data_IF_210811772289
#
_entry.id   IF_210811772289
#
_cell.length_a   1.000
_cell.length_b   1.000
_cell.length_c   1.000
_cell.angle_alpha   90.00
_cell.angle_beta   90.00
_cell.angle_gamma   90.00
#
_symmetry.space_group_name_H-M   'P 1'
#
loop_
_entity.id
_entity.type
_entity.pdbx_description
1 polymer ?
#
# COMPACT_ATOMS: atom_id res chain seq x y z
N UNK A 1 7.61 14.65 -68.65
CA UNK A 1 8.67 15.40 -67.92
C UNK A 1 8.10 14.72 -66.42
N UNK A 2 7.85 14.14 -65.71
CA UNK A 2 8.14 14.43 -64.04
C UNK A 2 8.61 12.78 -64.01
N UNK A 3 9.97 13.03 -63.16
CA UNK A 3 10.44 11.22 -63.20
C UNK A 3 10.36 11.00 -61.42
N UNK A 4 9.98 9.63 -61.15
CA UNK A 4 10.16 9.31 -59.84
C UNK A 4 11.42 9.14 -59.18
N UNK A 5 11.84 9.80 -58.37
CA UNK A 5 12.80 9.87 -57.79
C UNK A 5 12.56 9.13 -56.17
N UNK A 6 12.64 7.98 -56.14
CA UNK A 6 12.50 7.02 -55.25
C UNK A 6 13.42 7.31 -54.08
N UNK A 7 13.26 8.21 -52.95
CA UNK A 7 14.41 8.53 -51.93
C UNK A 7 14.27 7.35 -50.60
N UNK A 8 15.24 6.69 -50.96
CA UNK A 8 15.75 5.27 -50.19
C UNK A 8 16.47 5.55 -49.22
N UNK A 9 15.52 6.05 -48.13
CA UNK A 9 16.36 6.44 -46.59
C UNK A 9 16.79 5.19 -45.97
N UNK A 10 17.78 5.01 -46.06
CA UNK A 10 18.80 3.67 -45.41
C UNK A 10 18.82 4.44 -43.78
N UNK A 11 17.84 3.78 -43.27
CA UNK A 11 18.30 4.10 -41.89
C UNK A 11 19.29 2.99 -41.35
N UNK A 12 21.21 3.75 -41.71
CA UNK A 12 21.80 3.27 -40.57
C UNK A 12 21.97 3.44 -39.49
N UNK A 13 21.48 2.50 -38.82
CA UNK A 13 21.10 2.00 -37.25
C UNK A 13 22.81 1.83 -36.94
N UNK A 14 23.34 3.00 -36.07
CA UNK A 14 24.22 3.01 -35.39
C UNK A 14 24.26 1.95 -34.18
N UNK A 15 24.94 1.05 -34.31
CA UNK A 15 24.57 -0.24 -33.30
C UNK A 15 26.10 0.37 -32.59
N UNK A 16 25.77 1.14 -31.21
CA UNK A 16 26.87 1.68 -30.61
C UNK A 16 27.33 0.90 -29.70
N UNK A 17 28.11 -0.45 -29.94
CA UNK A 17 28.37 -1.21 -29.33
C UNK A 17 28.63 -0.80 -27.65
N UNK A 18 28.09 -1.05 -26.83
CA UNK A 18 28.20 -0.37 -25.56
C UNK A 18 29.86 -0.84 -25.01
N UNK A 19 30.34 0.22 -24.74
CA UNK A 19 32.10 -0.18 -24.62
C UNK A 19 31.94 -0.63 -22.85
N UNK A 20 32.07 -2.00 -23.03
CA UNK A 20 31.89 -3.12 -21.38
C UNK A 20 33.33 -2.49 -20.83
N UNK A 21 33.29 -2.50 -19.58
CA UNK A 21 34.31 -1.67 -18.55
C UNK A 21 35.29 -3.17 -18.55
N UNK A 22 36.28 -2.72 -18.60
CA UNK A 22 37.51 -4.16 -18.28
C UNK A 22 38.36 -4.06 -17.18
N UNK A 23 38.57 -5.01 -16.70
CA UNK A 23 39.73 -5.14 -15.19
C UNK A 23 40.37 -5.72 -16.09
N UNK A 24 41.75 -5.64 -15.59
CA UNK A 24 42.85 -7.07 -15.72
C UNK A 24 42.90 -7.99 -14.44
N UNK A 25 42.63 -9.26 -15.08
CA UNK A 25 42.35 -10.83 -13.69
C UNK A 25 43.31 -10.83 -13.21
N UNK A 26 43.51 -11.22 -12.21
CA UNK A 26 44.53 -11.29 -11.26
C UNK A 26 45.29 -12.86 -11.61
N UNK A 27 46.44 -12.87 -11.97
CA UNK A 27 47.46 -14.19 -12.43
C UNK A 27 47.64 -14.66 -11.20
N UNK A 28 47.70 -15.75 -11.41
CA UNK A 28 48.26 -16.76 -9.95
C UNK A 28 49.11 -17.64 -10.33
N UNK A 29 49.89 -17.60 -10.41
CA UNK A 29 51.09 -18.67 -10.43
C UNK A 29 51.47 -20.05 -9.68
N UNK A 30 51.88 -21.01 -9.98
CA UNK A 30 51.93 -22.46 -9.41
C UNK A 30 52.79 -22.78 -10.07
N UNK A 31 54.33 -22.85 -9.23
CA UNK A 31 55.29 -23.27 -9.43
C UNK A 31 55.66 -24.99 -8.55
N UNK A 32 56.48 -25.69 -9.14
CA UNK A 32 56.49 -27.26 -8.76
C UNK A 32 58.20 -27.40 -8.66
N UNK A 33 58.45 -27.32 -7.09
CA UNK A 33 59.88 -28.14 -6.97
C UNK A 33 60.13 -29.48 -6.62
N UNK A 34 60.69 -29.76 -7.36
CA UNK A 34 60.68 -31.69 -6.91
C UNK A 34 62.43 -31.96 -6.43
N UNK A 35 62.21 -32.81 -5.41
CA UNK A 35 63.72 -32.80 -5.18
C UNK A 35 63.99 -34.60 -4.74
N UNK A 36 64.36 -35.24 -5.84
CA UNK A 36 63.82 -36.60 -6.20
C UNK A 36 65.14 -37.61 -5.43
N UNK A 37 65.82 -37.17 -4.60
CA UNK A 37 66.76 -37.70 -3.80
C UNK A 37 66.90 -36.95 -2.40
N UNK A 38 65.55 -36.71 -1.86
CA UNK A 38 65.47 -36.19 -0.48
C UNK A 38 65.23 -37.08 0.70
N UNK A 39 65.87 -37.34 1.83
CA UNK A 39 66.20 -37.77 2.31
C UNK A 39 65.21 -37.71 3.53
N UNK A 40 63.69 -38.32 3.69
CA UNK A 40 63.07 -38.23 4.76
C UNK A 40 63.67 -38.06 6.28
N UNK A 41 64.64 -38.92 6.75
CA UNK A 41 65.57 -38.78 7.89
C UNK A 41 65.74 -37.29 8.57
N UNK A 42 66.25 -36.96 7.36
CA UNK A 42 66.96 -35.55 7.53
C UNK A 42 65.82 -34.45 7.84
N UNK A 43 64.37 -34.44 6.75
CA UNK A 43 63.47 -33.76 6.98
C UNK A 43 62.79 -34.17 8.75
N UNK A 44 62.69 -34.97 9.26
CA UNK A 44 61.87 -35.51 10.22
C UNK A 44 62.87 -35.35 11.70
N UNK A 45 64.02 -34.76 11.51
CA UNK A 45 64.83 -33.78 12.39
C UNK A 45 64.16 -32.79 12.95
N UNK A 46 63.40 -31.95 12.17
CA UNK A 46 63.22 -30.64 12.05
C UNK A 46 61.84 -30.67 12.86
N UNK A 47 61.70 -30.12 13.90
CA UNK A 47 60.18 -29.61 14.69
C UNK A 47 59.51 -28.82 14.14
N UNK A 48 58.19 -28.78 13.29
CA UNK A 48 57.66 -27.92 12.25
C UNK A 48 58.24 -27.89 11.18
N UNK A 49 58.65 -28.64 10.66
CA UNK A 49 59.04 -28.61 9.25
C UNK A 49 58.35 -27.87 8.36
N UNK A 50 56.92 -27.96 8.10
CA UNK A 50 56.34 -27.17 7.20
C UNK A 50 56.57 -25.47 7.65
N UNK A 51 57.01 -25.20 8.89
CA UNK A 51 56.72 -24.05 9.13
C UNK A 51 58.30 -23.19 8.04
N UNK A 52 59.42 -24.04 8.92
CA UNK A 52 60.35 -23.62 8.02
C UNK A 52 60.90 -23.93 6.67
N UNK A 53 60.40 -25.07 6.18
CA UNK A 53 60.45 -24.69 4.53
C UNK A 53 59.33 -23.68 4.14
N UNK A 54 58.26 -23.29 4.47
CA UNK A 54 57.51 -22.00 4.23
C UNK A 54 58.45 -20.72 4.00
N UNK A 55 59.00 -21.06 5.44
CA UNK A 55 59.90 -19.82 5.58
C UNK A 55 60.91 -19.49 4.52
N UNK A 56 61.68 -20.67 4.89
CA UNK A 56 62.60 -20.75 3.67
C UNK A 56 62.51 -20.11 2.31
N UNK A 57 61.29 -21.34 1.48
CA UNK A 57 60.75 -20.74 0.20
C UNK A 57 60.59 -19.10 0.61
N UNK A 58 60.07 -18.77 1.23
CA UNK A 58 59.44 -17.18 1.32
C UNK A 58 60.78 -16.43 1.08
N UNK A 59 62.14 -16.59 1.88
CA UNK A 59 63.44 -16.35 1.75
C UNK A 59 63.55 -16.19 0.64
N UNK A 60 63.50 -17.23 -0.32
CA UNK A 60 64.33 -17.52 -2.10
C UNK A 60 63.46 -16.54 -2.39
N UNK A 61 61.98 -16.46 -2.38
CA UNK A 61 60.98 -15.60 -3.37
C UNK A 61 61.24 -14.06 -3.18
N UNK A 62 61.39 -13.72 -1.86
CA UNK A 62 61.67 -12.32 -1.66
C UNK A 62 63.02 -12.17 -2.24
N UNK A 63 64.28 -12.90 -1.89
CA UNK A 63 65.33 -12.59 -2.96
C UNK A 63 65.23 -12.17 -4.53
N UNK A 64 64.35 -13.35 -5.07
CA UNK A 64 63.97 -13.02 -6.07
C UNK A 64 63.53 -11.38 -6.52
N UNK A 65 62.60 -11.61 -6.02
CA UNK A 65 61.51 -10.23 -6.12
C UNK A 65 62.01 -8.92 -5.57
N UNK A 66 63.21 -8.90 -4.92
CA UNK A 66 64.06 -7.83 -4.92
C UNK A 66 64.86 -7.37 -6.10
N UNK A 67 65.07 -8.09 -7.24
CA UNK A 67 65.44 -7.86 -8.01
C UNK A 67 64.72 -7.78 -9.27
N UNK A 68 63.52 -8.67 -9.64
CA UNK A 68 62.67 -9.09 -10.57
C UNK A 68 61.18 -9.29 -9.92
N UNK A 69 60.77 -7.82 -10.01
CA UNK A 69 59.45 -8.05 -9.63
C UNK A 69 57.88 -8.86 -9.93
N UNK A 70 58.36 -10.10 -9.47
CA UNK A 70 57.69 -11.29 -9.44
C UNK A 70 55.97 -11.46 -8.83
N UNK A 71 56.04 -10.34 -7.83
CA UNK A 71 55.25 -10.09 -6.82
C UNK A 71 54.64 -9.06 -6.30
N UNK A 72 53.60 -8.36 -5.96
CA UNK A 72 53.71 -7.36 -5.12
C UNK A 72 52.63 -6.22 -5.60
N UNK A 73 51.48 -6.11 -5.15
CA UNK A 73 50.30 -5.69 -5.80
C UNK A 73 50.11 -4.39 -5.78
N UNK A 74 48.80 -3.48 -6.16
CA UNK A 74 49.01 -2.47 -6.70
C UNK A 74 49.61 -1.33 -5.64
N UNK A 75 50.23 0.25 -6.24
CA UNK A 75 50.93 0.99 -5.85
C UNK A 75 50.41 1.92 -4.50
N UNK A 76 49.43 1.43 -3.50
CA UNK A 76 49.26 2.16 -2.09
C UNK A 76 49.94 1.28 -1.06
N UNK A 77 50.48 0.45 -0.55
CA UNK A 77 51.24 0.02 0.80
C UNK A 77 52.54 -0.21 0.53
N UNK A 78 53.73 0.58 1.51
CA UNK A 78 54.82 0.40 1.44
C UNK A 78 55.17 -0.89 1.64
N UNK A 79 55.16 -2.09 1.21
CA UNK A 79 56.00 -3.27 1.15
C UNK A 79 56.05 -3.91 -0.04
N UNK A 80 56.76 -2.98 -0.83
CA UNK A 80 57.60 -3.08 -2.02
C UNK A 80 57.98 -4.48 -2.12
N UNK A 81 58.22 -5.86 -1.32
CA UNK A 81 59.27 -6.60 -1.92
C UNK A 81 58.85 -7.76 -1.20
N UNK A 82 57.36 -7.97 -0.70
CA UNK A 82 56.47 -9.20 0.14
C UNK A 82 55.94 -9.72 -0.78
N UNK A 83 56.11 -11.05 -1.45
CA UNK A 83 55.30 -11.29 -1.95
C UNK A 83 53.94 -11.96 -1.27
N UNK A 84 52.72 -11.24 -1.39
CA UNK A 84 51.98 -11.23 -0.18
C UNK A 84 51.23 -12.19 0.29
N UNK A 85 50.45 -12.82 -0.11
CA UNK A 85 49.90 -14.27 0.19
C UNK A 85 50.64 -15.39 -0.51
N UNK A 86 51.74 -15.44 -0.07
CA UNK A 86 51.89 -16.88 -0.96
C UNK A 86 51.99 -18.20 0.24
N UNK A 87 51.11 -19.18 -0.78
CA UNK A 87 50.85 -20.39 -0.28
C UNK A 87 52.33 -21.72 -0.29
N UNK A 88 52.78 -22.41 0.58
CA UNK A 88 53.53 -23.34 0.17
C UNK A 88 53.58 -23.96 0.76
N UNK A 89 53.13 -25.54 0.15
CA UNK A 89 53.39 -27.28 0.47
C UNK A 89 54.24 -27.67 0.30
N UNK A 90 54.09 -29.09 1.45
CA UNK A 90 55.06 -30.06 1.20
C UNK A 90 54.73 -30.94 0.81
N UNK A 91 54.78 -32.32 0.06
CA UNK A 91 54.36 -33.28 0.41
C UNK A 91 55.21 -34.40 -0.49
N UNK A 92 55.36 -35.79 0.65
CA UNK A 92 56.17 -37.14 0.19
C UNK A 92 55.32 -37.84 -1.21
N UNK A 93 56.32 -37.56 -2.13
CA UNK A 93 55.17 -38.64 -3.13
C UNK A 93 55.80 -39.74 -3.29
N UNK A 94 57.10 -40.45 -2.83
CA UNK A 94 57.97 -41.61 -2.75
C UNK A 94 58.62 -41.56 -1.98
N UNK A 95 59.17 -42.78 -1.45
CA UNK A 95 60.11 -42.78 -0.20
C UNK A 95 62.04 -42.14 -0.17
N UNK A 96 61.75 -41.40 -1.55
CA UNK A 96 63.43 -40.32 -1.38
C UNK A 96 62.96 -39.46 -2.53
N UNK A 97 61.67 -38.84 -2.33
CA UNK A 97 60.82 -37.50 -3.23
C UNK A 97 60.19 -37.10 -2.71
N UNK A 98 60.96 -35.57 -2.55
CA UNK A 98 59.96 -34.73 -2.15
C UNK A 98 59.27 -33.55 -3.12
N UNK A 99 58.36 -33.06 -2.96
CA UNK A 99 57.73 -32.00 -3.90
C UNK A 99 56.73 -30.69 -2.92
N UNK A 100 57.71 -29.72 -3.30
CA UNK A 100 57.18 -28.53 -3.11
C UNK A 100 56.47 -27.74 -3.86
N UNK A 101 55.11 -27.35 -2.98
CA UNK A 101 54.36 -26.31 -4.58
C UNK A 101 54.24 -24.79 -4.16
N UNK A 102 54.21 -24.27 -4.48
CA UNK A 102 54.27 -22.53 -4.54
C UNK A 102 53.51 -21.66 -5.18
N UNK A 103 52.59 -21.32 -4.65
CA UNK A 103 51.28 -20.62 -5.93
C UNK A 103 51.22 -19.09 -4.83
N UNK A 104 51.38 -18.35 -5.69
CA UNK A 104 51.46 -17.08 -5.78
C UNK A 104 50.78 -15.87 -6.43
N UNK A 105 50.02 -14.73 -6.11
CA UNK A 105 49.71 -13.90 -7.00
C UNK A 105 50.99 -13.35 -8.32
N UNK A 106 50.94 -13.57 -9.12
CA UNK A 106 52.20 -12.93 -9.97
C UNK A 106 51.86 -11.69 -10.43
N UNK A 107 52.78 -11.07 -10.87
CA UNK A 107 52.63 -9.71 -11.47
C UNK A 107 52.24 -10.17 -13.25
N UNK A 108 52.11 -9.46 -14.31
CA UNK A 108 52.29 -9.48 -15.34
C UNK A 108 53.20 -9.47 -16.19
N UNK A 109 53.40 -10.73 -16.75
CA UNK A 109 54.21 -10.72 -18.00
C UNK A 109 54.59 -9.57 -18.88
N UNK A 110 55.47 -9.47 -19.69
CA UNK A 110 56.56 -9.55 -18.74
C UNK A 110 57.52 -9.08 -17.91
N UNK A 111 57.21 -9.46 -16.62
CA UNK A 111 58.15 -8.68 -15.58
C UNK A 111 59.22 -7.97 -15.52
N UNK A 112 59.73 -6.71 -15.10
CA UNK A 112 60.73 -6.23 -15.09
C UNK A 112 61.79 -6.12 -13.63
N UNK A 113 62.90 -6.05 -14.34
CA UNK A 113 64.29 -6.13 -13.59
C UNK A 113 64.10 -4.78 -12.79
N UNK A 114 64.66 -4.68 -11.40
CA UNK A 114 64.30 -3.60 -10.70
C UNK A 114 65.50 -2.52 -10.90
N UNK A 115 66.58 -3.34 -11.25
CA UNK A 115 67.93 -2.68 -11.39
C UNK A 115 68.42 -2.38 -12.45
N UNK A 116 68.10 -3.35 -13.54
CA UNK A 116 68.38 -3.08 -14.99
C UNK A 116 67.18 -2.97 -15.93
N UNK A 117 67.43 -2.51 -16.90
CA UNK A 117 66.23 -2.40 -18.41
C UNK A 117 66.25 -3.34 -19.29
N UNK A 118 65.68 -4.49 -18.15
CA UNK A 118 65.56 -5.75 -18.79
C UNK A 118 64.14 -6.39 -18.17
N UNK A 119 63.53 -7.13 -19.26
CA UNK A 119 62.36 -7.78 -19.05
C UNK A 119 62.16 -8.89 -19.32
N UNK A 120 61.53 -9.97 -18.56
CA UNK A 120 61.54 -11.73 -18.32
C UNK A 120 60.20 -12.06 -18.17
N UNK A 121 60.14 -13.59 -18.31
CA UNK A 121 59.09 -14.43 -17.85
C UNK A 121 59.00 -14.37 -16.65
N UNK A 122 58.06 -14.38 -15.65
CA UNK A 122 57.67 -15.00 -13.95
C UNK A 122 58.78 -16.51 -14.23
N UNK A 123 58.24 -17.14 -14.91
CA UNK A 123 59.10 -19.07 -15.13
C UNK A 123 60.25 -18.47 -16.23
N UNK A 124 60.70 -17.99 -16.77
CA UNK A 124 62.43 -17.67 -16.93
C UNK A 124 63.18 -16.77 -15.78
N UNK A 125 62.50 -16.18 -14.74
CA UNK A 125 62.88 -15.76 -13.84
C UNK A 125 63.29 -16.64 -12.52
N UNK A 126 62.19 -17.42 -12.45
CA UNK A 126 62.50 -18.43 -11.48
C UNK A 126 62.83 -19.84 -11.82
N UNK A 127 63.10 -19.94 -13.30
CA UNK A 127 64.00 -20.90 -13.83
C UNK A 127 65.24 -20.50 -13.67
N UNK A 128 65.82 -19.38 -14.03
CA UNK A 128 67.09 -19.10 -13.32
C UNK A 128 67.62 -18.97 -11.74
N UNK A 129 66.83 -18.84 -11.00
CA UNK A 129 66.76 -18.78 -9.50
C UNK A 129 67.24 -19.99 -9.10
N UNK A 130 66.17 -21.63 -9.86
CA UNK A 130 66.24 -22.44 -9.67
C UNK A 130 67.77 -23.27 -10.20
N UNK A 131 68.48 -22.61 -11.00
CA UNK A 131 69.77 -23.37 -12.25
C UNK A 131 71.03 -22.64 -10.97
N UNK A 132 70.73 -21.15 -10.21
CA UNK A 132 71.53 -20.34 -9.68
C UNK A 132 71.30 -20.71 -8.29
N UNK A 133 70.53 -22.09 -7.69
CA UNK A 133 70.68 -22.29 -6.52
C UNK A 133 70.01 -21.83 -5.16
N UNK A 134 68.93 -21.01 -5.74
CA UNK A 134 67.79 -20.38 -5.13
C UNK A 134 66.99 -21.01 -3.76
N UNK A 135 67.05 -22.04 -4.24
CA UNK A 135 66.29 -23.33 -3.01
C UNK A 135 66.77 -24.05 -2.54
N UNK A 136 68.07 -24.14 -2.36
CA UNK A 136 69.00 -24.40 -1.94
C UNK A 136 70.15 -23.18 -0.83
N UNK A 137 69.56 -22.13 -0.88
CA UNK A 137 70.11 -20.79 -0.34
C UNK A 137 70.03 -21.28 1.39
N UNK A 138 69.42 -21.64 2.10
CA UNK A 138 68.60 -21.72 3.54
C UNK A 138 69.12 -23.11 3.32
N UNK A 139 70.08 -23.72 4.74
CA UNK A 139 70.25 -24.80 5.64
C UNK A 139 68.80 -25.49 5.47
N UNK A 140 68.14 -24.89 5.91
CA UNK A 140 66.76 -25.92 5.34
C UNK A 140 66.45 -26.76 4.11
N UNK A 141 66.44 -25.87 3.19
CA UNK A 141 65.99 -26.76 1.55
C UNK A 141 67.27 -27.25 1.47
N UNK A 142 68.67 -27.53 2.01
CA UNK A 142 69.71 -27.91 1.42
C UNK A 142 69.42 -29.63 2.22
N UNK A 143 68.51 -29.67 2.86
CA UNK A 143 68.49 -31.30 4.16
C UNK A 143 67.68 -31.87 2.96
N UNK A 144 67.25 -31.29 1.79
CA UNK A 144 66.11 -31.93 0.69
C UNK A 144 67.18 -32.21 -0.89
N UNK A 145 68.19 -32.07 -0.43
CA UNK A 145 69.79 -32.43 -1.66
C UNK A 145 69.43 -31.53 -2.67
N UNK A 146 69.69 -31.89 -3.91
CA UNK A 146 69.48 -31.05 -5.25
C UNK A 146 68.05 -31.22 -5.92
N UNK A 147 67.45 -30.03 -5.93
CA UNK A 147 66.45 -29.96 -6.73
C UNK A 147 66.83 -30.59 -8.12
N UNK A 148 65.52 -31.04 -8.83
CA UNK A 148 65.48 -31.48 -10.20
C UNK A 148 66.30 -30.00 -11.12
N UNK A 149 66.64 -30.05 -12.33
CA UNK A 149 67.06 -29.39 -13.05
C UNK A 149 65.52 -28.31 -13.63
N UNK A 150 64.38 -28.97 -14.06
CA UNK A 150 63.64 -27.87 -14.22
C UNK A 150 62.64 -27.68 -13.57
N UNK A 151 61.75 -27.00 -13.07
CA UNK A 151 60.69 -26.65 -12.62
C UNK A 151 59.35 -26.92 -13.06
N UNK A 152 58.42 -27.13 -12.47
CA UNK A 152 56.89 -27.41 -13.04
C UNK A 152 56.33 -25.90 -12.59
N UNK A 153 55.84 -25.52 -13.64
CA UNK A 153 54.73 -24.39 -13.95
C UNK A 153 53.74 -24.50 -14.45
N UNK A 154 52.59 -23.75 -13.85
CA UNK A 154 51.10 -23.64 -14.12
C UNK A 154 50.89 -22.29 -13.90
N UNK A 155 49.50 -21.88 -14.91
CA UNK A 155 49.14 -20.40 -14.85
C UNK A 155 47.96 -20.48 -14.91
N UNK A 156 47.08 -19.87 -13.59
CA UNK A 156 45.53 -19.31 -14.02
C UNK A 156 45.11 -18.22 -13.76
N UNK A 157 44.31 -17.50 -14.05
CA UNK A 157 43.60 -16.36 -14.26
C UNK A 157 42.46 -16.12 -13.68
N UNK A 158 42.35 -15.31 -12.73
CA UNK A 158 40.97 -15.11 -12.01
C UNK A 158 40.61 -13.63 -12.05
N UNK A 159 38.90 -13.69 -12.15
CA UNK A 159 38.26 -12.18 -11.59
C UNK A 159 37.89 -12.15 -11.08
N UNK A 160 38.10 -10.74 -10.32
CA UNK A 160 37.12 -10.85 -8.66
C UNK A 160 35.96 -11.22 -8.92
N UNK A 161 35.05 -11.42 -7.78
CA UNK A 161 33.75 -11.45 -7.73
C UNK A 161 32.43 -10.20 -7.86
N UNK A 162 32.15 -10.46 -9.06
CA UNK A 162 31.39 -9.09 -10.06
C UNK A 162 32.17 -9.06 -11.52
N UNK A 163 32.85 -10.05 -12.11
CA UNK A 163 33.45 -9.94 -12.94
C UNK A 163 33.52 -10.93 -14.12
N UNK A 164 33.32 -11.25 -15.27
CA UNK A 164 33.40 -12.71 -15.67
C UNK A 164 34.75 -13.04 -16.57
N UNK A 165 35.70 -13.59 -16.84
CA UNK A 165 36.79 -13.95 -17.69
C UNK A 165 36.31 -13.91 -19.07
N UNK A 166 36.91 -12.94 -19.72
CA UNK A 166 36.62 -13.16 -21.23
C UNK A 166 37.51 -13.31 -22.14
N UNK A 167 38.47 -12.80 -21.85
CA UNK A 167 40.39 -13.16 -22.47
C UNK A 167 40.91 -14.15 -21.16
N UNK A 168 42.02 -14.65 -21.75
CA UNK A 168 42.95 -15.33 -21.03
C UNK A 168 43.38 -14.38 -19.69
N UNK A 169 43.75 -13.10 -20.49
CA UNK A 169 44.02 -12.01 -19.22
C UNK A 169 42.93 -10.79 -18.78
N UNK A 170 41.86 -10.62 -18.96
CA UNK A 170 41.02 -9.77 -18.87
C UNK A 170 39.35 -10.32 -18.52
N UNK A 171 39.24 -9.60 -17.16
CA UNK A 171 37.57 -9.51 -17.06
C UNK A 171 36.78 -8.25 -17.52
N UNK A 172 35.68 -8.75 -17.58
CA UNK A 172 34.25 -7.96 -17.89
C UNK A 172 33.63 -7.60 -16.32
N UNK A 173 33.48 -6.45 -16.42
CA UNK A 173 32.57 -6.09 -15.15
C UNK A 173 31.14 -6.29 -15.47
N UNK A 174 30.37 -6.96 -14.43
CA UNK A 174 28.75 -6.73 -14.81
C UNK A 174 28.42 -5.66 -14.72
N UNK A 175 27.78 -5.31 -15.68
CA UNK A 175 27.25 -3.79 -15.72
C UNK A 175 26.17 -3.69 -14.47
N UNK A 176 25.93 -2.01 -14.61
CA UNK A 176 24.89 -1.99 -13.23
C UNK A 176 23.44 -2.82 -13.59
N UNK A 177 22.63 -3.11 -13.10
CA UNK A 177 21.64 -3.77 -12.66
C UNK A 177 22.44 -5.28 -12.90
N UNK A 178 23.23 -5.67 -12.96
CA UNK A 178 23.46 -7.04 -12.96
C UNK A 178 24.35 -7.38 -11.53
N UNK A 179 24.39 -8.70 -11.33
CA UNK A 179 25.58 -9.48 -10.67
C UNK A 179 26.41 -10.53 -11.35
N UNK A 180 27.29 -10.74 -10.40
CA UNK A 180 28.29 -12.16 -11.37
C UNK A 180 27.36 -13.05 -10.57
N UNK A 181 27.07 -14.40 -10.86
CA UNK A 181 26.39 -15.25 -10.51
C UNK A 181 27.65 -16.46 -10.40
N UNK A 182 27.89 -17.03 -9.45
CA UNK A 182 29.34 -17.88 -9.14
C UNK A 182 28.91 -19.29 -9.75
N UNK A 183 27.35 -19.79 -9.74
CA UNK A 183 27.35 -21.05 -10.64
C UNK A 183 27.14 -21.00 -12.21
N UNK A 184 26.47 -20.31 -12.84
CA UNK A 184 26.08 -19.67 -13.49
C UNK A 184 27.82 -19.37 -14.26
N UNK A 185 28.64 -18.66 -13.65
CA UNK A 185 29.80 -18.33 -13.89
C UNK A 185 29.26 -16.58 -14.83
N UNK A 186 28.15 -16.42 -15.14
CA UNK A 186 27.66 -15.50 -15.72
C UNK A 186 27.06 -14.00 -15.42
N UNK A 187 27.34 -13.29 -15.76
CA UNK A 187 26.71 -11.97 -15.45
C UNK A 187 25.05 -12.14 -15.70
N UNK A 188 24.31 -12.13 -14.56
CA UNK A 188 22.49 -12.16 -14.49
C UNK A 188 21.70 -10.92 -13.77
N UNK A 189 21.10 -10.82 -14.76
CA UNK A 189 20.22 -9.18 -13.90
C UNK A 189 19.78 -9.26 -12.61
N UNK A 190 19.61 -7.97 -11.81
CA UNK A 190 19.10 -8.31 -10.31
C UNK A 190 17.79 -8.84 -10.82
N UNK A 191 17.33 -9.60 -9.69
CA UNK A 191 15.74 -10.30 -9.22
C UNK A 191 14.70 -8.70 -9.11
N UNK A 192 14.10 -9.30 -9.43
CA UNK A 192 12.48 -7.79 -8.49
C UNK A 192 12.31 -7.74 -7.42
N UNK A 193 12.62 -6.42 -6.80
CA UNK A 193 13.01 -6.26 -5.55
C UNK A 193 14.14 -5.83 -5.23
N UNK A 194 15.31 -5.79 -6.42
CA UNK A 194 16.29 -5.83 -6.29
C UNK A 194 17.30 -4.72 -7.37
N UNK A 195 18.38 -3.60 -6.76
CA UNK A 195 18.85 -3.01 -8.01
C UNK A 195 20.22 -3.21 -7.46
N UNK A 196 20.97 -2.61 -8.72
CA UNK A 196 22.32 -2.42 -8.78
C UNK A 196 23.11 -1.13 -9.58
N UNK A 197 23.66 -0.30 -8.35
CA UNK A 197 24.15 1.34 -9.12
C UNK A 197 25.24 1.04 -9.79
N UNK A 198 26.16 0.10 -9.30
CA UNK A 198 27.71 -0.04 -9.35
C UNK A 198 27.91 -0.91 -10.26
N UNK A 199 28.59 -1.13 -11.15
CA UNK A 199 29.54 -1.96 -12.02
C UNK A 199 30.27 -3.08 -11.26
N UNK A 200 30.37 -4.05 -11.26
CA UNK A 200 31.47 -5.09 -10.81
C UNK A 200 31.18 -5.34 -9.28
N UNK A 201 29.42 -5.64 -9.09
CA UNK A 201 29.10 -6.46 -7.86
C UNK A 201 29.06 -7.89 -7.90
N UNK A 202 29.00 -8.19 -6.59
CA UNK A 202 28.59 -9.57 -6.68
C UNK A 202 27.05 -10.03 -6.39
N UNK A 203 26.85 -9.05 -5.97
CA UNK A 203 25.56 -9.35 -5.19
C UNK A 203 24.52 -7.82 -5.96
N UNK A 204 23.07 -8.14 -6.09
CA UNK A 204 22.00 -6.85 -6.05
C UNK A 204 21.72 -6.25 -4.67
N UNK A 205 21.69 -4.89 -4.70
CA UNK A 205 20.90 -4.26 -3.57
C UNK A 205 19.61 -4.24 -3.33
N UNK A 206 18.70 -4.84 -2.19
CA UNK A 206 17.61 -5.11 -1.93
C UNK A 206 16.99 -3.59 -2.03
N UNK A 207 15.92 -3.57 -2.30
CA UNK A 207 14.81 -2.58 -1.84
C UNK A 207 14.69 -2.51 -0.87
N UNK A 208 14.33 -1.05 -0.20
CA UNK A 208 13.79 -0.54 1.18
C UNK A 208 12.40 -1.41 1.35
N UNK A 209 12.27 -1.72 3.11
CA UNK A 209 11.46 -2.55 2.92
C UNK A 209 9.68 -1.99 2.84
N UNK A 210 8.82 -2.79 2.31
CA UNK A 210 7.57 -2.21 1.57
C UNK A 210 7.85 -1.58 0.01
N UNK A 211 9.13 -1.95 -0.54
CA UNK A 211 9.38 -1.29 -2.10
C UNK A 211 9.90 -2.54 -2.80
N UNK A 212 9.44 -2.51 -3.52
CA UNK A 212 9.92 -3.40 -5.00
C UNK A 212 10.47 -3.02 -6.29
N UNK A 213 10.74 -3.46 -7.13
CA UNK A 213 11.18 -3.18 -8.18
C UNK A 213 10.18 -3.71 -9.67
N UNK A 214 10.28 -2.74 -10.55
CA UNK A 214 9.13 -3.04 -11.24
C UNK A 214 9.68 -4.51 -12.19
N UNK A 215 10.43 -3.90 -13.38
CA UNK A 215 11.26 -5.20 -13.92
C UNK A 215 12.77 -5.75 -13.05
N UNK A 216 13.51 -6.24 -13.87
CA UNK A 216 14.58 -7.27 -12.98
C UNK A 216 14.99 -6.81 -14.05
N UNK A 217 16.43 -6.19 -13.36
CA UNK A 217 17.36 -5.64 -14.12
C UNK A 217 18.17 -4.03 -13.46
N UNK A 218 17.24 -4.00 -12.64
CA UNK A 218 16.98 -2.31 -11.74
C UNK A 218 18.49 -1.78 -11.53
N UNK A 219 18.56 -0.36 -12.06
CA UNK A 219 19.77 0.20 -11.68
C UNK A 219 20.16 1.22 -10.80
N UNK A 220 18.56 1.81 -10.57
CA UNK A 220 18.36 2.76 -9.16
C UNK A 220 17.91 2.05 -8.26
N UNK A 221 18.53 2.84 -6.68
CA UNK A 221 17.02 2.70 -5.79
C UNK A 221 16.01 3.66 -6.16
N UNK A 222 16.21 4.81 -7.06
CA UNK A 222 15.21 5.22 -7.35
C UNK A 222 13.85 4.41 -8.38
N UNK A 223 14.16 3.16 -8.98
CA UNK A 223 13.43 2.39 -9.57
C UNK A 223 12.92 1.34 -8.54
N UNK A 224 12.97 1.52 -7.20
CA UNK A 224 12.45 0.88 -5.94
C UNK A 224 10.59 1.88 -6.11
N UNK A 225 9.77 0.68 -6.46
CA UNK A 225 8.31 1.61 -6.42
C UNK A 225 7.49 0.77 -5.02
N UNK A 226 6.53 1.66 -4.42
CA UNK A 226 6.00 0.95 -3.24
C UNK A 226 5.27 -0.67 -3.89
N UNK A 227 5.65 -1.81 -2.75
CA UNK A 227 5.66 -3.15 -2.83
C UNK A 227 3.86 -2.87 -2.66
N UNK A 228 2.70 -3.45 -3.86
CA UNK A 228 1.50 -3.63 -3.85
C UNK A 228 1.29 -4.63 -3.00
N UNK A 229 -0.03 -5.22 -2.21
CA UNK A 229 0.00 -6.09 -1.43
C UNK A 229 -1.16 -6.83 -2.96
N UNK A 230 -1.35 -8.55 -2.64
CA UNK A 230 -2.20 -9.23 -3.38
C UNK A 230 -3.84 -8.07 -3.38
N UNK A 231 -4.60 -8.44 -4.40
CA UNK A 231 -5.90 -7.52 -4.95
C UNK A 231 -5.51 -6.66 -4.71
N UNK A 232 -4.14 -5.98 -5.04
CA UNK A 232 -4.04 -4.69 -5.32
C UNK A 232 -3.06 -4.07 -6.45
N UNK A 233 -2.88 -3.18 -7.40
CA UNK A 233 -1.82 -2.70 -8.81
C UNK A 233 -1.47 -1.55 -8.21
N UNK A 234 0.26 -1.44 -8.50
CA UNK A 234 0.29 0.04 -8.29
C UNK A 234 -0.23 0.42 -9.88
N UNK A 235 -0.70 1.73 -9.64
CA UNK A 235 -0.88 3.32 -10.74
C UNK A 235 0.22 3.77 -10.30
N UNK A 236 1.08 3.30 -11.94
CA UNK A 236 2.32 4.77 -12.34
C UNK A 236 1.92 5.89 -12.10
N UNK A 237 0.24 6.42 -12.65
CA UNK A 237 0.45 8.18 -12.62
C UNK A 237 0.51 8.71 -11.28
N UNK A 238 -0.13 7.70 -10.04
CA UNK A 238 -0.40 8.30 -8.87
C UNK A 238 0.42 7.98 -7.91
N UNK A 239 1.43 6.75 -8.67
CA UNK A 239 2.38 6.27 -7.57
C UNK A 239 1.80 5.15 -6.38
N UNK A 240 0.52 5.00 -6.16
CA UNK A 240 -0.64 4.48 -5.20
C UNK A 240 -0.76 3.42 -5.17
N UNK A 241 -1.35 1.92 -4.55
CA UNK A 241 -1.98 1.21 -4.52
C UNK A 241 -3.44 1.45 -4.73
N UNK A 242 -3.48 1.02 -6.18
CA UNK A 242 -4.98 0.02 -6.13
C UNK A 242 -5.72 -0.41 -6.06
N UNK A 243 -6.92 -0.73 -5.60
CA UNK A 243 -7.80 -2.12 -5.78
C UNK A 243 -8.23 -2.69 -7.08
N UNK A 244 -8.48 -4.18 -7.19
CA UNK A 244 -8.88 -4.87 -8.56
C UNK A 244 -10.08 -4.21 -8.97
N UNK A 245 -10.91 -4.14 -8.03
CA UNK A 245 -11.96 -3.87 -8.41
C UNK A 245 -12.88 -5.04 -8.48
N UNK A 246 -13.81 -5.35 -9.01
CA UNK A 246 -15.04 -6.01 -8.98
C UNK A 246 -14.81 -7.15 -9.99
N UNK A 247 -14.07 -6.67 -10.93
CA UNK A 247 -14.04 -6.93 -12.16
C UNK A 247 -12.40 -7.67 -12.80
N UNK A 248 -11.87 -7.66 -11.84
CA UNK A 248 -10.00 -8.42 -11.56
C UNK A 248 -9.85 -8.77 -10.39
N UNK A 249 -8.55 -9.95 -9.95
CA UNK A 249 -7.66 -10.24 -9.20
C UNK A 249 -6.87 -9.77 -9.27
N UNK A 250 -5.94 -10.05 -8.05
CA UNK A 250 -4.05 -9.82 -8.22
C UNK A 250 -3.63 -11.04 -7.25
N UNK A 251 -3.43 -12.04 -7.69
CA UNK A 251 -2.33 -13.08 -6.61
C UNK A 251 -1.04 -12.90 -6.53
N UNK A 252 0.31 -11.58 -7.54
CA UNK A 252 0.95 -11.11 -7.02
C UNK A 252 1.38 -10.06 -6.65
N UNK A 253 2.26 -9.71 -5.39
CA UNK A 253 2.50 -8.78 -4.82
C UNK A 253 3.38 -7.86 -6.03
N UNK A 254 3.34 -6.35 -5.89
CA UNK A 254 4.12 -5.85 -6.32
C UNK A 254 3.78 -5.45 -8.21
N UNK A 255 2.18 -5.72 -8.69
CA UNK A 255 2.15 -6.14 -10.00
C UNK A 255 1.59 -4.70 -10.36
N UNK A 256 1.42 -4.11 -11.75
CA UNK A 256 1.12 -2.56 -11.66
C UNK A 256 -0.13 -3.00 -13.04
N UNK A 257 -0.76 -3.74 -12.62
CA UNK A 257 -1.87 -4.31 -13.44
C UNK A 257 -2.91 -5.81 -13.12
N UNK A 258 -3.71 -5.74 -12.75
CA UNK A 258 -4.72 -6.68 -12.27
C UNK A 258 -5.24 -7.61 -13.30
N UNK A 259 -5.19 -9.21 -13.24
CA UNK A 259 -6.23 -10.18 -14.02
C UNK A 259 -7.27 -9.61 -14.59
N UNK A 260 -8.05 -9.76 -15.47
CA UNK A 260 -9.39 -9.43 -15.95
C UNK A 260 -9.76 -11.07 -14.87
N UNK A 261 -11.01 -10.82 -14.49
CA UNK A 261 -12.10 -12.16 -14.03
C UNK A 261 -12.69 -12.39 -15.74
N UNK A 262 -13.10 -14.03 -15.72
CA UNK A 262 -13.44 -14.62 -16.98
C UNK A 262 -14.66 -14.23 -17.31
N UNK A 263 -14.96 -13.87 -18.51
CA UNK A 263 -16.44 -13.65 -19.23
C UNK A 263 -17.65 -13.67 -18.12
N UNK A 264 -18.11 -13.30 -17.79
CA UNK A 264 -19.78 -13.11 -17.19
C UNK A 264 -19.44 -13.29 -15.63
N UNK A 265 -17.97 -13.15 -15.21
CA UNK A 265 -17.53 -13.17 -13.56
C UNK A 265 -17.01 -11.88 -12.94
N UNK A 266 -17.48 -12.27 -11.86
CA UNK A 266 -17.25 -10.92 -10.97
C UNK A 266 -16.63 -11.20 -10.09
N UNK A 267 -15.89 -10.39 -8.94
CA UNK A 267 -15.45 -10.74 -7.81
C UNK A 267 -16.62 -10.67 -6.42
N UNK A 268 -16.53 -10.64 -5.43
CA UNK A 268 -17.12 -10.69 -4.35
C UNK A 268 -16.67 -9.15 -3.31
N UNK A 269 -15.30 -9.38 -3.92
CA UNK A 269 -14.96 -7.88 -2.91
C UNK A 269 -13.30 -7.67 -4.28
N UNK A 270 -13.33 -6.41 -3.73
CA UNK A 270 -12.96 -5.17 -4.64
C UNK A 270 -10.95 -5.54 -4.11
N UNK A 271 -10.60 -6.65 -3.28
CA UNK A 271 -9.41 -6.98 -3.24
C UNK A 271 -9.19 -8.32 -3.34
N UNK A 272 -9.75 -8.48 -4.51
CA UNK A 272 -9.41 -10.32 -4.95
C UNK A 272 -7.98 -10.45 -5.38
N UNK A 273 -7.81 -11.68 -4.70
CA UNK A 273 -6.37 -12.33 -4.40
C UNK A 273 -6.22 -13.34 -5.78
N UNK A 274 -7.53 -14.29 -5.82
CA UNK A 274 -7.04 -15.31 -6.87
C UNK A 274 -8.64 -15.93 -7.39
N UNK A 275 -8.05 -16.00 -8.61
CA UNK A 275 -9.01 -16.39 -9.74
C UNK A 275 -10.49 -17.38 -9.15
N UNK A 276 -9.88 -18.51 -8.38
CA UNK A 276 -10.90 -18.92 -7.43
C UNK A 276 -12.17 -18.23 -6.50
N UNK A 277 -11.88 -16.51 -6.29
CA UNK A 277 -12.80 -15.67 -6.01
C UNK A 277 -13.26 -14.67 -7.37
N UNK A 278 -13.22 -15.48 -8.36
CA UNK A 278 -14.53 -15.16 -9.20
C UNK A 278 -15.23 -15.90 -9.73
N UNK A 279 -16.91 -15.41 -9.56
CA UNK A 279 -18.13 -15.91 -9.08
C UNK A 279 -18.96 -15.55 -10.54
N UNK A 280 -19.89 -16.39 -10.98
CA UNK A 280 -20.52 -15.87 -12.08
C UNK A 280 -21.76 -14.20 -11.86
N UNK A 281 -21.44 -13.52 -12.63
CA UNK A 281 -22.18 -12.52 -12.27
C UNK A 281 -23.54 -12.57 -12.16
N UNK A 282 -24.39 -11.97 -11.19
CA UNK A 282 -25.90 -12.35 -10.96
C UNK A 282 -26.64 -11.73 -12.02
N UNK A 283 -27.55 -12.24 -12.70
CA UNK A 283 -28.53 -11.64 -13.83
C UNK A 283 -28.67 -10.26 -13.57
N UNK A 284 -30.08 -9.53 -14.63
CA UNK A 284 -30.05 -8.25 -14.30
C UNK A 284 -31.20 -8.37 -13.05
N UNK A 285 -30.97 -7.01 -12.50
CA UNK A 285 -31.48 -6.63 -11.55
C UNK A 285 -31.57 -7.29 -10.08
N UNK A 286 -30.41 -8.33 -10.34
CA UNK A 286 -30.03 -8.84 -9.08
C UNK A 286 -28.51 -8.02 -8.60
N UNK A 287 -27.92 -8.33 -7.58
CA UNK A 287 -26.97 -7.98 -7.17
C UNK A 287 -26.30 -9.02 -5.94
N UNK A 288 -25.09 -9.32 -5.83
CA UNK A 288 -24.58 -10.61 -4.88
C UNK A 288 -24.43 -9.54 -3.60
N UNK A 289 -24.91 -10.10 -2.16
CA UNK A 289 -25.20 -10.04 -0.47
C UNK A 289 -22.96 -10.75 -0.42
N UNK A 290 -23.32 -10.46 0.91
CA UNK A 290 -22.00 -10.60 1.26
C UNK A 290 -21.17 -12.05 1.42
N UNK A 291 -22.58 -12.86 1.59
CA UNK A 291 -22.59 -14.23 1.20
C UNK A 291 -22.38 -14.94 0.06
N UNK A 292 -22.34 -13.99 -1.56
CA UNK A 292 -22.58 -14.48 -2.66
C UNK A 292 -23.77 -14.62 -3.24
N UNK A 293 -25.22 -14.95 -2.62
CA UNK A 293 -26.58 -15.26 -3.14
C UNK A 293 -26.59 -13.63 -3.80
N UNK A 294 -27.73 -14.28 -4.80
CA UNK A 294 -28.15 -12.94 -5.44
C UNK A 294 -29.06 -12.30 -4.86
N UNK A 295 -29.53 -11.29 -4.91
CA UNK A 295 -30.90 -10.11 -4.22
C UNK A 295 -31.37 -9.63 -5.54
N UNK A 296 -32.18 -9.26 -5.08
CA UNK A 296 -33.43 -8.28 -6.13
C UNK A 296 -32.47 -6.91 -5.91
N UNK A 297 -31.82 -6.10 -6.77
CA UNK A 297 -31.97 -4.44 -6.71
C UNK A 297 -32.79 -3.69 -5.90
N UNK A 298 -32.69 -3.01 -4.29
CA UNK A 298 -33.76 -2.34 -4.04
C UNK A 298 -34.66 -1.48 -4.98
N UNK A 299 -35.57 -0.83 -4.37
CA UNK A 299 -36.37 0.40 -5.18
C UNK A 299 -35.54 1.52 -5.33
N UNK A 300 -34.94 2.29 -6.59
CA UNK A 300 -34.62 3.37 -6.58
C UNK A 300 -33.30 3.15 -7.11
N UNK A 301 -32.97 1.82 -7.26
CA UNK A 301 -31.71 0.85 -8.00
C UNK A 301 -31.90 0.36 -8.97
N UNK A 302 -31.17 -0.16 -9.70
CA UNK A 302 -31.16 -0.61 -11.11
C UNK A 302 -29.89 -1.40 -11.83
N UNK A 303 -29.96 -2.77 -12.50
CA UNK A 303 -28.91 -3.24 -12.48
C UNK A 303 -29.12 -3.96 -14.11
N UNK A 304 -28.04 -3.59 -15.28
CA UNK A 304 -27.83 -3.94 -16.23
C UNK A 304 -26.89 -5.17 -16.57
N UNK A 305 -27.27 -5.63 -17.64
CA UNK A 305 -26.47 -6.72 -18.03
C UNK A 305 -24.86 -6.98 -17.78
N UNK A 306 -24.25 -5.98 -17.81
CA UNK A 306 -23.39 -5.57 -17.84
C UNK A 306 -22.53 -4.96 -16.70
N UNK A 307 -23.56 -4.90 -15.76
CA UNK A 307 -23.41 -3.98 -14.38
C UNK A 307 -22.76 -5.12 -13.51
N UNK A 308 -22.09 -4.87 -12.32
CA UNK A 308 -21.50 -5.64 -11.34
C UNK A 308 -22.73 -6.09 -10.13
N UNK A 309 -22.99 -4.26 -9.86
CA UNK A 309 -23.92 -3.99 -8.60
C UNK A 309 -24.82 -3.01 -9.16
N UNK A 310 -25.99 -3.11 -8.03
CA UNK A 310 -27.21 -2.53 -8.19
C UNK A 310 -26.72 -0.69 -8.38
N UNK A 311 -27.27 0.00 -9.31
CA UNK A 311 -26.47 1.38 -9.76
C UNK A 311 -27.84 2.14 -9.18
N UNK A 312 -27.86 3.45 -8.61
CA UNK A 312 -28.67 3.82 -8.19
C UNK A 312 -29.45 4.87 -9.49
N UNK A 313 -31.05 4.98 -9.18
CA UNK A 313 -31.50 6.24 -10.20
C UNK A 313 -30.74 7.27 -10.01
N UNK A 314 -31.23 8.24 -10.63
CA UNK A 314 -30.96 9.63 -10.60
C UNK A 314 -31.64 10.21 -9.16
N UNK A 315 -31.04 11.36 -8.31
CA UNK A 315 -31.65 11.49 -7.01
C UNK A 315 -32.98 11.76 -6.80
N UNK A 316 -33.56 12.77 -8.23
CA UNK A 316 -34.97 12.56 -8.52
C UNK A 316 -35.90 11.73 -8.82
N UNK A 317 -35.26 10.78 -9.73
CA UNK A 317 -36.07 9.71 -10.01
C UNK A 317 -36.03 8.46 -8.96
N UNK A 318 -37.04 7.11 -8.88
CA UNK A 318 -37.10 6.08 -8.60
C UNK A 318 -37.46 4.85 -9.46
N UNK A 319 -37.57 3.80 -8.91
CA UNK A 319 -37.85 2.40 -9.78
C UNK A 319 -39.53 2.45 -9.36
N UNK A 320 -40.61 1.28 -10.11
CA UNK A 320 -41.61 1.17 -9.13
C UNK A 320 -41.47 0.10 -8.56
N UNK A 321 -40.38 -0.88 -9.27
CA UNK A 321 -40.41 -1.97 -8.12
C UNK A 321 -39.12 -2.54 -7.53
N UNK A 322 -38.93 -3.29 -7.24
CA UNK A 322 -37.49 -4.15 -6.71
C UNK A 322 -37.24 -5.07 -8.00
N UNK A 323 -35.75 -5.61 -8.27
CA UNK A 323 -35.43 -5.78 -9.41
C UNK A 323 -35.06 -5.18 -10.62
N UNK A 324 -35.22 -4.07 -10.65
CA UNK A 324 -34.91 -3.46 -12.11
C UNK A 324 -34.00 -3.79 -12.72
N UNK A 325 -34.21 -4.21 -14.07
CA UNK A 325 -33.64 -4.28 -14.99
C UNK A 325 -32.48 -3.40 -15.84
N UNK A 326 -33.05 -1.66 -16.14
CA UNK A 326 -32.35 -1.16 -17.10
C UNK A 326 -32.94 0.18 -15.85
N UNK A 327 -32.04 1.34 -16.95
CA UNK A 327 -32.09 2.58 -16.07
C UNK A 327 -33.16 3.32 -16.70
N UNK A 328 -34.26 2.69 -17.30
CA UNK A 328 -35.56 3.60 -18.16
C UNK A 328 -36.37 3.30 -17.51
N UNK A 329 -36.27 2.05 -16.43
CA UNK A 329 -37.13 1.86 -15.43
C UNK A 329 -37.06 2.95 -13.93
N UNK A 330 -36.56 3.84 -13.84
CA UNK A 330 -36.38 4.69 -13.33
C UNK A 330 -37.26 6.18 -13.71
N UNK A 331 -38.43 6.06 -13.87
CA UNK A 331 -39.48 6.52 -13.77
C UNK A 331 -39.69 7.38 -13.46
N UNK A 332 -40.45 7.62 -12.14
CA UNK A 332 -41.12 7.55 -11.15
C UNK A 332 -40.58 8.71 -10.39
N UNK A 333 -41.36 10.20 -10.03
CA UNK A 333 -40.41 11.23 -8.81
C UNK A 333 -39.78 10.22 -7.77
N UNK A 334 -38.58 10.56 -6.93
CA UNK A 334 -38.67 10.08 -6.18
C UNK A 334 -38.89 11.65 -4.89
N UNK A 335 -39.97 11.15 -4.21
CA UNK A 335 -40.29 12.28 -3.63
C UNK A 335 -39.86 12.71 -2.32
N UNK A 336 -39.65 13.88 -2.29
CA UNK A 336 -39.23 14.58 -1.12
C UNK A 336 -39.54 14.54 0.57
N UNK A 337 -38.98 14.67 1.54
CA UNK A 337 -39.96 14.78 2.57
C UNK A 337 -41.13 15.69 2.77
N UNK A 338 -42.11 14.98 3.01
CA UNK A 338 -43.38 16.09 3.49
C UNK A 338 -44.28 15.28 2.48
N UNK A 339 -43.63 14.32 1.34
CA UNK A 339 -44.42 13.64 0.55
C UNK A 339 -44.72 11.97 0.54
N UNK A 340 -45.44 12.24 -0.39
CA UNK A 340 -45.78 10.57 -0.98
C UNK A 340 -45.89 10.19 -1.99
N UNK A 341 -45.59 9.17 -2.57
CA UNK A 341 -45.47 8.79 -4.34
C UNK A 341 -46.42 7.94 -4.72
N UNK A 342 -47.52 8.67 -4.73
CA UNK A 342 -49.18 8.13 -5.77
C UNK A 342 -48.86 7.72 -6.98
N UNK A 343 -49.20 6.17 -7.48
CA UNK A 343 -48.75 5.53 -8.48
C UNK A 343 -49.78 5.60 -9.14
N UNK A 344 -51.24 6.38 -8.97
CA UNK A 344 -52.23 6.08 -10.02
C UNK A 344 -51.94 7.13 -10.83
N UNK A 345 -51.35 8.29 -10.58
CA UNK A 345 -51.14 9.59 -10.84
C UNK A 345 -49.22 9.60 -11.40
N UNK A 346 -48.94 8.79 -10.81
CA UNK A 346 -47.24 9.24 -10.75
C UNK A 346 -46.62 10.57 -10.58
N UNK A 347 -47.55 10.63 -9.42
CA UNK A 347 -46.57 12.27 -8.99
C UNK A 347 -46.65 12.03 -7.60
N UNK A 348 -45.49 13.23 -6.95
CA UNK A 348 -45.82 12.93 -4.86
C UNK A 348 -46.67 14.30 -4.59
N UNK A 349 -47.72 13.75 -3.56
CA UNK A 349 -48.54 14.49 -3.00
C UNK A 349 -48.21 14.74 -1.72
N UNK A 350 -48.65 15.74 -1.00
CA UNK A 350 -48.21 15.75 -0.12
C UNK A 350 -48.28 15.22 1.16
N UNK A 351 -48.28 14.98 2.36
CA UNK A 351 -48.61 14.93 3.27
C UNK A 351 -50.05 15.22 4.22
N UNK A 352 -51.35 14.86 3.90
CA UNK A 352 -52.48 15.80 4.73
C UNK A 352 -52.50 15.91 6.80
N UNK A 353 -53.14 16.67 6.74
CA UNK A 353 -53.24 16.94 8.22
C UNK A 353 -53.11 15.38 9.18
N UNK A 354 -52.33 15.69 10.88
CA UNK A 354 -52.39 14.63 11.42
C UNK A 354 -51.02 13.89 10.86
N UNK A 355 -50.38 13.68 9.65
CA UNK A 355 -49.88 13.20 8.64
C UNK A 355 -48.54 13.79 8.43
N UNK A 356 -47.21 13.18 8.51
CA UNK A 356 -45.75 13.54 8.31
C UNK A 356 -44.93 12.10 7.69
N UNK A 357 -43.89 12.98 6.83
CA UNK A 357 -43.18 11.97 6.42
C UNK A 357 -41.53 12.53 6.18
N UNK A 358 -40.89 11.44 7.02
CA UNK A 358 -39.47 12.19 7.42
C UNK A 358 -38.51 11.70 6.49
N UNK A 359 -38.71 10.77 5.35
CA UNK A 359 -38.01 9.70 4.51
C UNK A 359 -38.15 10.05 3.50
N UNK A 360 -37.45 10.04 2.13
CA UNK A 360 -37.31 10.06 0.72
C UNK A 360 -38.37 8.84 0.37
N UNK A 361 -38.75 9.23 -0.77
CA UNK A 361 -39.33 8.13 -1.44
C UNK A 361 -40.32 6.90 -1.21
N UNK A 362 -40.67 7.70 -0.35
CA UNK A 362 -42.00 7.07 0.28
C UNK A 362 -43.42 6.53 -0.30
N UNK A 363 -43.51 4.99 -0.10
CA UNK A 363 -45.42 5.49 -0.62
C UNK A 363 -46.28 5.61 -0.07
N UNK A 364 -45.96 6.22 1.55
CA UNK A 364 -47.16 6.61 2.48
C UNK A 364 -46.79 7.32 3.32
N UNK A 365 -47.62 8.20 3.98
CA UNK A 365 -47.54 9.26 5.14
C UNK A 365 -47.21 8.98 6.21
N UNK A 366 -46.17 8.56 7.42
CA UNK A 366 -46.31 8.22 8.62
C UNK A 366 -47.40 9.01 9.72
N UNK A 367 -48.08 8.25 10.13
CA UNK A 367 -49.47 9.13 11.21
C UNK A 367 -48.93 9.96 12.32
N UNK A 368 -49.30 10.99 13.15
CA UNK A 368 -48.65 11.39 14.26
C UNK A 368 -49.27 10.67 15.39
N UNK A 369 -48.54 10.42 16.68
CA UNK A 369 -48.66 10.09 17.57
C UNK A 369 -50.50 10.30 17.91
N UNK A 370 -50.86 9.69 18.92
CA UNK A 370 -52.71 9.80 19.81
C UNK A 370 -52.21 11.49 20.29
N UNK A 371 -53.47 12.32 20.25
CA UNK A 371 -53.45 13.64 21.07
C UNK A 371 -52.43 14.47 20.36
N UNK A 372 -51.83 14.27 19.08
CA UNK A 372 -51.07 15.24 18.12
C UNK A 372 -51.62 15.26 16.67
N UNK A 373 -51.63 16.16 15.88
CA UNK A 373 -51.63 16.36 14.69
C UNK A 373 -50.55 17.68 14.37
N UNK A 374 -50.62 17.26 12.87
CA UNK A 374 -49.49 18.29 12.18
C UNK A 374 -50.25 19.57 11.43
N UNK A 375 -50.35 20.71 11.48
CA UNK A 375 -51.10 21.90 11.02
C UNK A 375 -50.75 22.63 9.95
N UNK A 376 -49.83 22.23 9.25
CA UNK A 376 -49.58 22.05 7.53
C UNK A 376 -49.48 21.30 6.85
N UNK A 377 -49.49 21.06 5.42
CA UNK A 377 -49.48 20.03 4.71
C UNK A 377 -47.95 19.84 4.52
N UNK A 378 -47.66 18.53 4.42
CA UNK A 378 -46.44 18.23 3.82
C UNK A 378 -45.12 18.63 5.03
N UNK A 379 -45.71 18.09 6.41
CA UNK A 379 -45.02 17.97 7.57
C UNK A 379 -43.71 17.00 7.59
N UNK A 380 -42.56 17.59 7.59
CA UNK A 380 -41.73 16.53 7.22
C UNK A 380 -40.70 16.27 8.18
N UNK A 381 -41.45 15.86 9.63
CA UNK A 381 -41.16 15.14 10.86
C UNK A 381 -41.53 14.99 11.95
N UNK A 382 -42.02 13.98 12.42
CA UNK A 382 -42.71 14.24 14.10
C UNK A 382 -42.58 15.09 14.96
N UNK A 383 -41.50 15.42 14.87
CA UNK A 383 -41.68 16.87 15.54
C UNK A 383 -42.77 17.98 15.37
N UNK A 384 -43.00 18.32 14.46
CA UNK A 384 -44.21 19.17 13.90
C UNK A 384 -45.62 18.60 14.18
N UNK A 385 -45.69 17.11 14.79
CA UNK A 385 -46.83 17.49 15.20
C UNK A 385 -47.18 17.94 16.70
N UNK A 386 -48.12 18.61 16.73
CA UNK A 386 -47.92 19.37 17.70
C UNK A 386 -49.18 19.11 18.79
N UNK A 387 -49.27 19.29 20.06
CA UNK A 387 -50.93 18.96 20.79
C UNK A 387 -51.66 19.42 20.24
N UNK A 388 -52.76 18.41 20.16
CA UNK A 388 -54.34 18.98 19.60
C UNK A 388 -55.33 19.77 21.27
N UNK A 389 -54.87 19.57 21.88
CA UNK A 389 -55.07 19.62 23.57
C UNK A 389 -54.41 21.70 24.10
N UNK A 390 -54.65 22.52 23.40
CA UNK A 390 -54.87 23.67 23.68
C UNK A 390 -54.44 24.71 24.62
N UNK A 391 -55.10 24.27 25.70
CA UNK A 391 -55.22 24.22 27.00
C UNK A 391 -54.15 24.17 27.92
N UNK A 392 -53.63 22.87 27.44
CA UNK A 392 -52.30 22.23 27.82
C UNK A 392 -51.02 23.13 27.07
N UNK A 393 -51.38 23.23 25.62
CA UNK A 393 -50.01 23.84 25.28
C UNK A 393 -49.91 25.54 25.46
N UNK A 394 -51.07 25.68 26.25
CA UNK A 394 -50.94 27.50 26.63
C UNK A 394 -51.44 28.03 25.21
N UNK A 395 -51.87 27.93 24.05
CA UNK A 395 -52.07 28.60 22.95
C UNK A 395 -53.60 29.14 23.41
N UNK A 396 -54.24 28.45 24.24
CA UNK A 396 -55.65 29.21 24.27
C UNK A 396 -55.82 30.59 24.52
N UNK A 397 -56.87 31.47 23.80
CA UNK A 397 -56.79 32.61 23.97
C UNK A 397 -58.24 32.94 25.07
N UNK A 398 -58.26 32.06 25.91
CA UNK A 398 -59.11 32.19 26.91
C UNK A 398 -58.44 33.58 28.12
N UNK A 399 -59.69 34.47 28.64
CA UNK A 399 -59.64 35.52 29.54
C UNK A 399 -58.74 34.67 30.79
N UNK A 400 -57.88 35.16 31.25
CA UNK A 400 -56.90 34.97 32.83
C UNK A 400 -57.28 34.89 33.55
N UNK A 401 -59.19 35.16 33.90
CA UNK A 401 -60.17 34.59 34.93
C UNK A 401 -60.71 33.63 34.43
N UNK A 402 -60.61 33.02 32.63
CA UNK A 402 -61.34 31.63 32.57
C UNK A 402 -60.20 30.09 32.82
N UNK A 403 -61.13 29.45 33.09
CA UNK A 403 -60.28 27.71 32.36
C UNK A 403 -60.88 27.83 31.35
N UNK A 404 -59.79 27.10 30.76
CA UNK A 404 -59.51 26.57 29.48
C UNK A 404 -60.33 25.10 29.18
N UNK A 405 -61.04 24.82 28.36
CA UNK A 405 -61.78 23.17 27.95
C UNK A 405 -61.63 22.37 26.69
N UNK A 406 -60.69 21.68 26.73
CA UNK A 406 -60.55 21.02 25.78
C UNK A 406 -61.98 20.62 24.89
N UNK A 407 -61.73 21.10 23.54
CA UNK A 407 -62.79 20.03 23.05
C UNK A 407 -62.59 18.99 21.86
N UNK A 408 -63.49 18.05 21.45
CA UNK A 408 -62.95 17.30 20.36
C UNK A 408 -62.38 17.96 19.33
N UNK A 409 -61.32 17.01 18.90
CA UNK A 409 -60.88 17.86 17.53
C UNK A 409 -61.57 17.35 16.45
N UNK A 410 -62.40 18.55 15.16
CA UNK A 410 -63.20 18.33 14.07
C UNK A 410 -62.52 18.42 13.27
N UNK A 411 -62.42 17.56 12.03
CA UNK A 411 -61.59 17.58 10.50
C UNK A 411 -59.96 18.06 10.99
N UNK A 412 -59.37 17.47 12.05
CA UNK A 412 -58.00 17.83 12.43
C UNK A 412 -57.80 19.17 13.07
N UNK A 413 -58.65 20.01 12.76
CA UNK A 413 -58.89 21.10 13.34
C UNK A 413 -58.48 21.19 15.00
N UNK A 414 -57.80 21.55 15.66
CA UNK A 414 -58.06 21.47 17.52
C UNK A 414 -59.21 22.58 18.06
N UNK A 415 -60.35 21.79 18.67
CA UNK A 415 -61.13 23.29 19.06
C UNK A 415 -60.70 23.05 20.63
N UNK A 416 -61.13 24.17 21.14
CA UNK A 416 -61.46 24.65 22.93
C UNK A 416 -62.53 25.67 22.80
N UNK A 417 -63.01 25.51 24.47
CA UNK A 417 -64.10 26.73 24.80
C UNK A 417 -63.10 27.27 25.88
N UNK A 418 -63.48 28.32 26.21
CA UNK A 418 -63.29 29.47 27.42
C UNK A 418 -64.70 29.42 28.58
N UNK A 419 -64.10 29.36 29.71
CA UNK A 419 -65.44 29.66 30.92
C UNK A 419 -64.81 30.15 32.21
N UNK A 420 -65.63 31.26 32.66
CA UNK A 420 -64.98 31.81 33.95
C UNK A 420 -65.23 31.03 34.95
N UNK A 421 -64.04 31.17 35.38
CA UNK A 421 -64.02 31.01 36.90
C UNK A 421 -64.85 31.11 37.94
N UNK A 422 -65.44 30.84 38.73
CA UNK A 422 -65.93 30.67 40.03
C UNK A 422 -66.15 32.44 40.67
N UNK A 423 -66.92 32.78 40.33
CA UNK A 423 -66.93 34.65 40.74
C UNK A 423 -66.51 35.26 39.76
N UNK A 424 -66.45 35.00 38.58
CA UNK A 424 -66.57 35.97 37.44
C UNK A 424 -67.63 35.57 36.54
N UNK A 425 -68.16 36.71 35.62
CA UNK A 425 -68.98 36.31 34.64
C UNK A 425 -68.23 37.10 33.27
N UNK A 426 -68.78 36.54 31.83
CA UNK A 426 -68.30 36.64 30.62
C UNK A 426 -68.67 35.91 29.78
N UNK A 427 -67.98 36.01 28.77
CA UNK A 427 -67.81 34.76 27.90
C UNK A 427 -66.72 33.61 27.74
N UNK A 428 -66.05 34.03 29.14
CA UNK A 428 -64.81 33.21 29.21
C UNK A 428 -63.46 33.64 28.14
N UNK A 429 -63.72 34.56 27.46
CA UNK A 429 -62.36 35.24 26.81
C UNK A 429 -62.42 36.59 27.00
N UNK A 430 -64.01 37.45 27.63
CA UNK A 430 -63.16 38.46 28.70
C UNK A 430 -64.25 37.79 29.89
N UNK A 431 -63.52 38.48 30.74
CA UNK A 431 -64.53 37.70 32.40
C UNK A 431 -64.41 39.38 33.38
N UNK A 432 -65.02 39.50 34.02
CA UNK A 432 -65.27 40.63 34.73
C UNK A 432 -65.56 40.04 36.21
N UNK A 433 -65.26 40.93 37.24
CA UNK A 433 -65.47 40.29 38.62
C UNK A 433 -67.45 40.59 38.91
N UNK A 434 -67.97 39.40 39.32
CA UNK A 434 -69.20 39.37 39.48
C UNK A 434 -70.17 40.51 40.19
N UNK A 435 -69.24 40.81 41.53
CA UNK A 435 -69.31 41.82 42.36
C UNK A 435 -69.23 43.48 41.87
N UNK A 436 -68.27 43.58 40.12
CA UNK A 436 -68.27 44.90 39.79
C UNK A 436 -69.79 44.97 39.43
N UNK A 437 -70.45 46.30 40.09
CA UNK A 437 -71.65 47.11 39.88
C UNK A 437 -72.30 46.47 40.69
N UNK A 438 -72.45 45.17 41.20
CA UNK A 438 -73.57 44.13 41.74
C UNK A 438 -74.34 45.11 42.90
N UNK A 439 -73.64 45.39 43.74
CA UNK A 439 -74.32 45.68 45.06
C UNK A 439 -74.28 47.05 44.91
N UNK A 440 -75.89 47.66 45.02
CA UNK A 440 -75.78 49.13 44.73
C UNK A 440 -75.90 49.90 46.33
N UNK A 441 -76.23 51.57 46.53
CA UNK A 441 -76.08 52.22 47.78
C UNK A 441 -74.61 51.75 48.37
N UNK A 442 -73.56 51.54 47.87
CA UNK A 442 -72.25 51.37 48.99
C UNK A 442 -72.66 50.06 49.93
N UNK A 443 -73.50 48.81 49.34
CA UNK A 443 -73.77 47.87 49.94
C UNK A 443 -71.77 46.52 49.66
N UNK A 444 -71.62 46.28 50.78
CA UNK A 444 -70.55 45.35 50.37
C UNK A 444 -70.79 43.64 49.84
N UNK A 445 -70.31 43.75 48.51
CA UNK A 445 -70.77 42.51 47.98
C UNK A 445 -69.47 41.30 48.55
N UNK A 446 -70.04 40.18 48.81
CA UNK A 446 -69.27 38.64 48.55
C UNK A 446 -69.37 37.78 48.06
N UNK A 447 -68.59 36.88 47.97
CA UNK A 447 -68.51 35.53 47.45
C UNK A 447 -69.12 34.44 47.66
N UNK A 448 -69.72 33.87 47.77
CA UNK A 448 -69.96 32.22 48.16
C UNK A 448 -68.67 31.08 47.62
N UNK A 449 -68.28 30.45 48.70
CA UNK A 449 -67.59 29.51 48.45
C UNK A 449 -67.74 28.71 46.96
N UNK A 450 -68.71 28.96 46.19
CA UNK A 450 -68.93 28.34 45.10
C UNK A 450 -69.01 29.66 43.84
N UNK A 451 -68.46 30.90 44.44
CA UNK A 451 -68.29 31.75 43.32
C UNK A 451 -69.73 32.45 43.60
N UNK A 452 -70.80 32.23 43.71
CA UNK A 452 -72.31 33.20 43.63
C UNK A 452 -71.45 34.44 44.63
N UNK A 453 -72.46 35.85 44.19
CA UNK A 453 -72.61 36.95 44.73
C UNK A 453 -72.89 37.00 45.77
N UNK A 454 -73.12 37.37 46.76
CA UNK A 454 -74.21 38.05 47.33
C UNK A 454 -73.85 39.11 48.31
N UNK A 455 -74.86 40.28 47.93
CA UNK A 455 -74.81 41.17 48.45
C UNK A 455 -74.91 41.49 50.07
N UNK A 456 -74.25 42.37 50.67
CA UNK A 456 -74.80 42.68 52.41
C UNK A 456 -74.89 44.07 52.44
N UNK A 457 -76.13 44.35 52.42
CA UNK A 457 -76.56 45.78 52.60
C UNK A 457 -76.38 46.63 53.67
N UNK A 458 -76.21 47.73 53.68
CA UNK A 458 -76.25 49.04 54.98
C UNK A 458 -77.33 48.85 55.19
N UNK A 459 -77.48 49.64 56.49
CA UNK A 459 -78.58 50.07 57.22
C UNK A 459 -79.89 50.44 56.51
N UNK A 460 -81.07 50.12 56.35
CA UNK A 460 -81.81 50.76 55.48
C UNK A 460 -82.47 50.21 54.18
N UNK A 461 -81.69 49.16 53.98
CA UNK A 461 -81.49 48.61 52.61
C UNK A 461 -82.00 47.30 52.24
N UNK A 462 -82.43 46.86 51.44
CA UNK A 462 -82.55 45.62 51.33
C UNK A 462 -82.91 44.72 50.06
N UNK A 463 -83.17 43.08 49.48
CA UNK A 463 -83.05 43.03 48.21
C UNK A 463 -81.86 42.21 47.91
N UNK A 464 -81.79 41.74 46.52
CA UNK A 464 -80.86 40.54 46.53
C UNK A 464 -79.49 41.62 45.88
N UNK A 465 -79.50 42.63 45.55
CA UNK A 465 -78.67 44.03 44.81
C UNK A 465 -78.81 44.62 45.85
N UNK A 466 -79.55 44.72 47.11
CA UNK A 466 -79.72 46.33 48.14
C UNK A 466 -80.61 47.62 47.23
N UNK A 467 -81.33 46.99 46.45
CA UNK A 467 -82.00 47.70 45.59
C UNK A 467 -83.37 48.60 46.06
N UNK A 468 -83.83 47.89 47.77
CA UNK A 468 -84.88 48.64 47.90
C UNK A 468 -84.72 49.48 49.30
N UNK A 469 -85.28 50.34 49.78
CA UNK A 469 -85.24 51.04 50.93
C UNK A 469 -85.88 50.37 51.78
N UNK A 470 -85.51 50.03 53.22
CA UNK A 470 -86.28 49.74 54.19
C UNK A 470 -87.19 50.60 55.44
#
# INVERSE_FOLDING_TARGET
>A
MFGSVLLLYALACHYVAAVKETVPAVRVVRFQVDYPNASLASINKYVKWNAIMRNSVLASLRFVNKHWLICGGSESEKRQNDCGRVQVTGEIVRENYYRINVTFIAERDPIRNAKIDGTSTVFGVMQIGLRGGIFQYTNALKALGKPAATLAFDEAFFCYRGAILTDQDKCILCESGQFHNQTSSMCEPCAQGTYQNRSGRARCQSCPVGFTTLNIGSKSVNDCVVECRPGTFLDLNTGQCQLCGYMGYQPKAGSTSCRPCPRGTVSLSKNATSLSQCIGNCPPGQQHTSDGACEPCAIGFYKSLNDVMCRPCDPSSTTEAVGSTNEKHCALPNCPKGFYLNYDFGQCLRCGYGQYQDDVGQRSCKRCPAGTTTRKFGATSSSECVSTNQCVTGEHKCHWLAACFDLPDEENRPLYSCKCQPGFVGNGFECTDVCMNLCLHGAKCIKTSRGDPKCICRSGYRGKRCEFIV
#
